data_IF_126775297724
#
_entry.id   IF_126775297724
#
_cell.length_a   1.000
_cell.length_b   1.000
_cell.length_c   1.000
_cell.angle_alpha   90.00
_cell.angle_beta   90.00
_cell.angle_gamma   90.00
#
_symmetry.space_group_name_H-M   'P 1'
#
loop_
_entity.id
_entity.type
_entity.pdbx_description
1 polymer ?
#
# COMPACT_ATOMS: atom_id res chain seq x y z
N UNK A 1 -50.81 25.49 -2.57
CA UNK A 1 -49.84 25.59 -1.99
C UNK A 1 -49.38 24.26 -2.05
N UNK A 2 -47.92 24.47 -2.60
CA UNK A 2 -46.89 23.50 -3.33
C UNK A 2 -45.87 23.19 -2.75
N UNK A 3 -45.28 22.43 -2.41
CA UNK A 3 -44.30 21.78 -1.29
C UNK A 3 -43.44 21.33 -2.65
N UNK A 4 -42.21 22.02 -2.56
CA UNK A 4 -41.07 21.42 -3.24
C UNK A 4 -40.46 21.00 -2.20
N UNK A 5 -39.81 19.67 -3.07
CA UNK A 5 -38.71 18.82 -2.30
C UNK A 5 -37.55 19.02 -2.98
N UNK A 6 -37.21 19.33 -2.43
CA UNK A 6 -35.60 19.51 -3.12
C UNK A 6 -34.59 18.48 -2.95
N UNK A 7 -34.69 17.50 -4.11
CA UNK A 7 -34.08 16.26 -4.38
C UNK A 7 -32.09 16.63 -4.22
N UNK A 8 -31.67 16.27 -3.28
CA UNK A 8 -30.06 16.74 -3.24
C UNK A 8 -29.89 15.45 -3.93
N UNK A 9 -29.10 15.57 -5.05
CA UNK A 9 -28.21 14.59 -5.98
C UNK A 9 -27.02 14.50 -5.62
N UNK A 10 -26.64 13.21 -4.55
CA UNK A 10 -25.41 13.21 -4.43
C UNK A 10 -24.14 12.80 -5.43
N UNK A 11 -23.96 13.43 -6.47
CA UNK A 11 -23.22 12.77 -7.31
C UNK A 11 -21.83 11.81 -7.04
N UNK A 12 -22.02 10.84 -6.86
CA UNK A 12 -21.05 9.91 -6.33
C UNK A 12 -20.36 9.59 -7.26
N UNK A 13 -18.87 10.74 -7.63
CA UNK A 13 -17.91 10.38 -7.97
C UNK A 13 -16.99 9.09 -8.17
N UNK A 14 -17.61 7.89 -8.60
CA UNK A 14 -16.93 7.06 -9.06
C UNK A 14 -15.54 6.94 -9.59
N UNK A 15 -14.64 7.35 -8.94
CA UNK A 15 -12.82 7.53 -9.02
C UNK A 15 -13.07 5.77 -9.66
N UNK A 16 -12.37 5.37 -10.43
CA UNK A 16 -12.23 3.96 -10.72
C UNK A 16 -10.87 3.70 -9.92
N UNK A 17 -11.40 3.29 -8.50
CA UNK A 17 -10.25 2.46 -7.95
C UNK A 17 -9.69 1.56 -8.94
N UNK A 18 -8.56 1.50 -9.63
CA UNK A 18 -7.84 0.49 -9.87
C UNK A 18 -7.56 -0.48 -9.14
N UNK A 19 -8.42 -1.64 -9.51
CA UNK A 19 -8.67 -2.75 -8.56
C UNK A 19 -7.04 -3.81 -8.24
N UNK A 20 -7.03 -4.51 -7.29
CA UNK A 20 -5.86 -5.07 -7.68
C UNK A 20 -5.59 -6.07 -8.37
N UNK A 21 -6.95 -6.66 -8.44
CA UNK A 21 -6.74 -7.57 -9.44
C UNK A 21 -6.18 -7.25 -11.01
N UNK A 22 -7.06 -6.28 -11.51
CA UNK A 22 -6.47 -5.82 -13.12
C UNK A 22 -4.86 -5.73 -13.10
N UNK A 23 -4.10 -4.96 -11.48
CA UNK A 23 -2.81 -4.78 -11.48
C UNK A 23 -2.32 -6.19 -11.46
N UNK A 24 -2.59 -7.54 -10.54
CA UNK A 24 -2.39 -8.56 -11.07
C UNK A 24 -2.19 -9.39 -12.24
N UNK A 25 -3.11 -8.87 -13.07
CA UNK A 25 -3.50 -9.37 -14.37
C UNK A 25 -2.45 -9.01 -15.30
N UNK A 26 -2.42 -7.76 -15.09
CA UNK A 26 -1.50 -6.68 -15.98
C UNK A 26 -0.46 -7.37 -16.18
N UNK A 27 0.11 -7.87 -15.30
CA UNK A 27 1.74 -7.81 -14.72
C UNK A 27 1.61 -9.69 -14.89
N UNK A 28 0.98 -10.39 -14.94
CA UNK A 28 0.89 -11.58 -14.85
C UNK A 28 1.00 -11.57 -16.52
N UNK A 29 0.26 -10.79 -17.90
CA UNK A 29 -0.04 -10.76 -19.61
C UNK A 29 1.17 -10.63 -19.09
N UNK A 30 1.99 -9.52 -18.62
CA UNK A 30 3.27 -8.97 -19.05
C UNK A 30 4.65 -10.05 -19.24
N UNK A 31 3.97 -10.64 -17.99
CA UNK A 31 5.23 -11.81 -17.48
C UNK A 31 5.28 -12.88 -18.51
N UNK A 32 3.99 -12.95 -18.72
CA UNK A 32 3.71 -14.33 -19.95
C UNK A 32 4.27 -13.62 -21.05
N UNK A 33 4.51 -12.90 -22.27
CA UNK A 33 4.96 -11.91 -22.84
C UNK A 33 6.14 -11.89 -23.27
N UNK A 34 7.08 -11.84 -21.81
CA UNK A 34 8.37 -11.75 -21.61
C UNK A 34 9.01 -12.94 -21.65
N UNK A 35 8.44 -13.92 -21.48
CA UNK A 35 8.88 -15.08 -21.46
C UNK A 35 8.62 -15.60 -22.70
N UNK A 36 7.76 -15.79 -23.65
CA UNK A 36 7.58 -15.87 -24.70
C UNK A 36 8.56 -15.25 -25.74
N UNK A 37 9.03 -14.64 -25.76
CA UNK A 37 9.90 -13.43 -26.35
C UNK A 37 11.31 -14.31 -26.45
N UNK A 38 11.59 -15.01 -25.26
CA UNK A 38 12.65 -16.16 -25.27
C UNK A 38 13.34 -16.17 -26.72
N UNK A 39 14.65 -16.00 -26.90
CA UNK A 39 15.48 -16.24 -28.38
C UNK A 39 14.87 -15.13 -30.08
N UNK A 40 13.50 -14.63 -29.29
CA UNK A 40 12.65 -13.76 -30.48
C UNK A 40 13.15 -12.34 -30.23
N UNK A 41 13.61 -11.57 -29.16
CA UNK A 41 13.78 -10.34 -29.03
C UNK A 41 15.09 -10.17 -28.09
N UNK A 42 15.36 -9.36 -28.13
CA UNK A 42 16.96 -8.97 -27.27
C UNK A 42 16.63 -9.35 -25.92
N UNK A 43 18.03 -9.71 -25.23
CA UNK A 43 18.39 -10.02 -24.08
C UNK A 43 17.73 -9.23 -23.26
N UNK A 44 18.77 -8.11 -23.19
CA UNK A 44 18.81 -7.15 -22.50
C UNK A 44 17.44 -6.10 -22.29
N UNK A 45 17.27 -6.04 -23.57
CA UNK A 45 15.66 -5.34 -23.63
C UNK A 45 14.36 -5.92 -22.71
N UNK A 46 14.45 -7.28 -23.02
CA UNK A 46 13.52 -7.99 -22.61
C UNK A 46 14.02 -8.14 -20.93
N UNK A 47 15.01 -8.20 -20.31
CA UNK A 47 15.77 -7.98 -19.09
C UNK A 47 15.16 -6.30 -18.42
N UNK A 48 15.20 -5.42 -19.21
CA UNK A 48 14.98 -4.03 -18.34
C UNK A 48 13.24 -3.75 -18.79
N UNK A 49 12.30 -4.98 -19.66
CA UNK A 49 10.94 -4.89 -19.71
C UNK A 49 10.77 -5.45 -18.28
N UNK A 50 10.86 -6.52 -18.18
CA UNK A 50 11.01 -7.37 -16.78
C UNK A 50 10.94 -6.10 -15.11
N UNK A 51 11.79 -5.47 -15.31
CA UNK A 51 12.03 -4.63 -14.35
C UNK A 51 11.44 -3.31 -14.18
N UNK A 52 11.17 -3.00 -15.51
CA UNK A 52 9.98 -1.91 -15.39
C UNK A 52 8.29 -2.16 -15.26
N UNK A 53 8.19 -3.27 -15.64
CA UNK A 53 6.71 -3.92 -15.17
C UNK A 53 6.96 -4.39 -13.85
N UNK A 54 8.12 -5.05 -13.39
CA UNK A 54 7.42 -5.34 -11.96
C UNK A 54 7.70 -4.62 -10.79
N UNK A 55 8.65 -3.30 -11.29
CA UNK A 55 8.73 -1.49 -10.28
C UNK A 55 7.14 -1.28 -10.76
N UNK A 56 6.30 -1.29 -11.57
CA UNK A 56 5.19 -0.51 -11.49
C UNK A 56 3.94 -1.84 -10.84
N UNK A 57 3.64 -2.45 -10.97
CA UNK A 57 3.12 -3.87 -10.09
C UNK A 57 3.30 -3.62 -8.60
N UNK A 58 4.86 -3.35 -8.08
CA UNK A 58 4.76 -3.46 -6.83
C UNK A 58 4.46 -1.69 -6.13
N UNK A 59 4.69 -0.32 -7.38
CA UNK A 59 4.25 0.36 -6.61
C UNK A 59 2.34 0.98 -6.57
N UNK A 60 1.82 -0.23 -7.79
CA UNK A 60 0.16 -0.20 -7.03
C UNK A 60 -0.15 -1.28 -6.08
N UNK A 61 0.60 -1.97 -6.18
CA UNK A 61 0.41 -3.11 -5.00
C UNK A 61 0.75 -3.28 -3.61
N UNK A 62 1.77 -2.10 -3.49
CA UNK A 62 2.42 -1.39 -2.55
C UNK A 62 1.97 0.09 -2.06
N UNK A 63 0.58 0.61 -1.76
CA UNK A 63 0.89 2.31 -2.11
C UNK A 63 1.78 2.79 -1.12
N UNK A 64 1.65 2.18 0.37
CA UNK A 64 2.97 2.86 0.98
C UNK A 64 4.03 2.65 1.00
N UNK A 65 4.47 2.15 0.04
CA UNK A 65 6.12 1.89 -0.75
C UNK A 65 5.99 2.52 -1.43
N UNK A 66 4.67 2.98 -2.57
CA UNK A 66 4.77 4.34 -3.77
C UNK A 66 5.19 5.64 -3.18
N UNK A 67 3.77 5.61 -1.76
CA UNK A 67 4.49 6.62 -1.41
C UNK A 67 5.68 7.55 -0.39
N UNK A 68 6.39 6.44 -0.32
CA UNK A 68 7.66 6.47 0.81
C UNK A 68 8.49 7.06 -0.93
N UNK A 69 8.37 6.19 -1.86
CA UNK A 69 9.45 6.67 -3.09
C UNK A 69 8.94 7.79 -3.42
N UNK A 70 8.06 8.28 -3.39
CA UNK A 70 7.49 9.07 -4.79
C UNK A 70 6.71 8.99 -5.63
N UNK A 71 6.08 7.50 -6.11
CA UNK A 71 5.52 7.25 -6.76
C UNK A 71 4.14 8.00 -6.74
N UNK A 72 3.68 7.99 -7.75
CA UNK A 72 2.68 9.25 -8.14
C UNK A 72 1.58 8.14 -8.17
N UNK A 73 0.06 8.51 -7.84
CA UNK A 73 -0.95 8.08 -7.92
C UNK A 73 -1.54 7.10 -6.60
N UNK A 74 -0.73 6.69 -5.89
CA UNK A 74 -0.52 6.11 -4.98
C UNK A 74 -1.22 6.38 -3.25
N UNK A 75 -1.44 7.59 -3.28
CA UNK A 75 -1.18 8.27 -1.95
C UNK A 75 -2.71 8.27 -1.14
N UNK A 76 -3.59 8.02 -1.72
CA UNK A 76 -5.26 7.66 -1.24
C UNK A 76 -5.29 6.13 -0.46
N UNK A 77 -4.81 5.42 -0.54
CA UNK A 77 -4.89 3.75 -1.08
C UNK A 77 -3.97 3.31 0.60
N UNK A 78 -4.26 2.33 0.82
CA UNK A 78 -3.64 1.12 1.89
C UNK A 78 -3.19 -0.27 0.74
N UNK A 79 -2.31 -0.76 1.45
CA UNK A 79 -2.43 -2.14 0.92
C UNK A 79 -3.48 -3.05 1.23
N UNK A 80 -4.11 -3.77 0.80
CA UNK A 80 -4.79 -4.99 1.22
C UNK A 80 -4.33 -6.02 1.58
N UNK A 81 -4.77 -6.23 2.83
CA UNK A 81 -4.45 -7.55 3.69
C UNK A 81 -5.38 -8.57 4.01
N UNK A 82 -6.12 -8.42 2.92
CA UNK A 82 -7.12 -10.22 2.60
C UNK A 82 -6.12 -11.10 2.34
N UNK A 83 -6.38 -12.18 3.06
CA UNK A 83 -5.76 -13.66 2.72
C UNK A 83 -5.86 -13.87 1.04
N UNK A 84 -6.88 -13.50 0.72
CA UNK A 84 -7.06 -13.65 -1.02
C UNK A 84 -5.92 -12.41 -1.51
N UNK A 85 -5.48 -11.29 -1.42
CA UNK A 85 -4.65 -10.04 -2.05
C UNK A 85 -3.67 -11.04 -1.42
N UNK A 86 -3.25 -11.65 -0.14
CA UNK A 86 -1.29 -12.13 0.43
C UNK A 86 -1.21 -13.05 -0.46
N UNK A 87 -2.55 -13.99 -1.33
CA UNK A 87 -2.14 -15.17 -1.78
C UNK A 87 -1.82 -15.11 -3.59
N UNK A 88 -2.71 -14.07 -3.99
CA UNK A 88 -2.61 -13.33 -5.12
C UNK A 88 -1.14 -13.18 -5.22
N UNK A 89 -0.60 -12.50 -4.26
CA UNK A 89 0.70 -12.22 -4.14
C UNK A 89 1.84 -12.88 -3.88
N UNK A 90 1.44 -13.85 -3.29
CA UNK A 90 2.46 -15.05 -3.08
C UNK A 90 2.30 -15.94 -4.74
N UNK A 91 1.43 -16.00 -4.85
CA UNK A 91 1.54 -16.50 -6.99
C UNK A 91 2.51 -15.09 -7.89
N UNK A 92 1.99 -14.67 -7.67
CA UNK A 92 2.67 -13.48 -8.70
C UNK A 92 4.81 -12.88 -8.15
N UNK A 93 4.82 -13.56 -6.88
CA UNK A 93 5.95 -13.63 -6.61
C UNK A 93 7.09 -14.68 -7.27
N UNK A 94 5.74 -16.32 -7.33
CA UNK A 94 6.67 -17.00 -8.12
C UNK A 94 6.84 -17.26 -9.83
N UNK A 95 5.48 -16.12 -10.03
CA UNK A 95 5.48 -16.00 -11.66
C UNK A 95 6.94 -15.05 -11.68
N UNK A 96 6.74 -13.82 -11.17
CA UNK A 96 8.43 -13.09 -10.76
C UNK A 96 9.91 -13.91 -11.24
N UNK A 97 9.57 -14.61 -10.04
CA UNK A 97 10.83 -15.91 -9.80
C UNK A 97 11.33 -16.80 -11.75
N UNK A 98 9.65 -17.32 -12.06
CA UNK A 98 9.92 -18.02 -13.34
C UNK A 98 10.19 -17.48 -14.20
N UNK A 99 9.90 -15.92 -14.11
CA UNK A 99 10.36 -14.94 -15.33
C UNK A 99 11.63 -14.48 -15.44
N UNK A 100 12.24 -14.13 -14.15
CA UNK A 100 13.49 -13.78 -14.38
C UNK A 100 14.54 -15.45 -14.50
N UNK A 101 14.02 -16.55 -14.36
CA UNK A 101 14.83 -17.86 -14.64
C UNK A 101 14.75 -17.82 -16.17
N UNK A 102 14.06 -17.36 -16.67
CA UNK A 102 13.78 -17.78 -18.27
C UNK A 102 15.02 -17.01 -18.77
N UNK A 103 15.61 -16.14 -18.42
CA UNK A 103 17.06 -15.48 -18.66
C UNK A 103 18.28 -15.93 -18.89
N UNK A 104 18.73 -16.48 -19.96
CA UNK A 104 20.29 -17.19 -20.24
C UNK A 104 21.50 -15.84 -19.61
N UNK A 105 21.51 -15.82 -18.38
CA UNK A 105 22.71 -14.93 -17.83
C UNK A 105 24.01 -14.61 -18.50
N UNK A 106 24.76 -15.70 -19.54
CA UNK A 106 25.48 -15.51 -20.13
C UNK A 106 25.38 -14.75 -21.97
N UNK A 107 24.26 -14.76 -22.04
CA UNK A 107 24.37 -13.95 -22.86
C UNK A 107 23.92 -12.32 -22.62
N UNK A 108 24.23 -12.20 -21.22
CA UNK A 108 23.90 -10.68 -21.03
C UNK A 108 25.19 -9.76 -20.48
N UNK A 109 25.27 -8.35 -21.15
CA UNK A 109 26.38 -7.39 -20.59
C UNK A 109 26.53 -7.88 -19.01
N UNK A 110 28.38 -7.60 -18.73
CA UNK A 110 28.52 -7.69 -17.76
C UNK A 110 27.28 -6.92 -16.72
N UNK A 111 27.31 -5.42 -17.15
CA UNK A 111 26.47 -4.76 -16.07
C UNK A 111 24.90 -5.54 -15.73
N UNK A 112 24.45 -6.00 -17.03
CA UNK A 112 22.77 -6.69 -16.79
C UNK A 112 23.16 -8.12 -15.90
N UNK A 113 24.32 -8.71 -16.13
CA UNK A 113 24.59 -9.95 -15.15
C UNK A 113 24.55 -9.55 -13.98
N UNK A 114 24.67 -8.52 -13.53
CA UNK A 114 24.75 -7.92 -11.97
C UNK A 114 23.57 -7.78 -11.78
N UNK A 115 22.50 -6.61 -12.57
CA UNK A 115 21.33 -6.22 -12.56
C UNK A 115 20.40 -7.57 -12.66
N UNK A 116 20.38 -8.79 -13.34
CA UNK A 116 19.98 -10.07 -13.43
C UNK A 116 20.09 -10.71 -12.03
N UNK A 117 21.45 -11.13 -11.56
CA UNK A 117 21.64 -11.28 -9.92
C UNK A 117 21.38 -11.01 -8.89
N UNK A 118 20.84 -10.02 -8.99
CA UNK A 118 20.25 -9.28 -7.71
C UNK A 118 19.04 -8.94 -7.83
N UNK A 119 18.44 -9.09 -8.99
CA UNK A 119 17.02 -9.51 -9.47
C UNK A 119 16.73 -11.22 -9.10
N UNK A 120 16.97 -11.65 -9.74
CA UNK A 120 17.10 -13.19 -9.32
C UNK A 120 17.13 -13.50 -8.13
N UNK A 121 18.02 -12.85 -6.90
CA UNK A 121 18.09 -13.31 -5.46
C UNK A 121 17.19 -12.75 -4.52
N UNK A 122 16.83 -11.57 -4.93
CA UNK A 122 15.67 -11.38 -4.36
C UNK A 122 14.26 -11.49 -4.71
N UNK A 123 13.77 -12.15 -6.01
CA UNK A 123 13.06 -12.74 -6.38
C UNK A 123 12.86 -14.27 -5.61
N UNK A 124 13.98 -15.16 -5.86
CA UNK A 124 14.35 -16.33 -4.49
C UNK A 124 14.11 -16.26 -3.58
N UNK A 125 14.36 -14.48 -2.85
CA UNK A 125 13.64 -15.04 -1.36
C UNK A 125 12.66 -14.19 -1.09
N UNK A 126 11.84 -13.67 -2.38
CA UNK A 126 10.44 -13.49 -1.89
C UNK A 126 9.78 -14.77 -2.04
N UNK A 127 9.78 -15.86 -3.24
CA UNK A 127 9.76 -17.19 -2.86
C UNK A 127 9.62 -18.17 -1.60
N UNK A 128 11.57 -18.18 -1.10
CA UNK A 128 11.46 -19.04 -0.25
C UNK A 128 10.90 -18.46 1.18
N UNK A 129 10.43 -17.16 1.20
CA UNK A 129 9.89 -16.83 2.99
C UNK A 129 8.28 -17.15 2.87
N UNK A 130 7.87 -17.63 1.65
CA UNK A 130 6.22 -18.02 1.68
C UNK A 130 5.72 -19.09 2.65
N UNK A 131 7.20 -19.87 2.93
CA UNK A 131 7.58 -20.93 4.23
C UNK A 131 6.75 -20.41 5.56
N UNK A 132 7.28 -19.22 5.91
CA UNK A 132 7.41 -18.53 6.82
C UNK A 132 5.85 -17.69 7.18
N UNK A 133 4.76 -17.96 7.53
CA UNK A 133 3.55 -16.97 8.00
C UNK A 133 3.59 -15.75 8.42
N UNK A 134 4.71 -15.16 8.15
CA UNK A 134 5.00 -13.71 8.29
C UNK A 134 3.77 -12.86 8.46
N UNK A 135 2.78 -12.90 7.71
CA UNK A 135 1.39 -12.18 7.60
C UNK A 135 1.02 -12.44 8.93
N UNK A 136 1.18 -13.32 9.77
CA UNK A 136 0.57 -13.61 10.97
C UNK A 136 1.46 -13.05 12.45
N UNK A 137 2.34 -12.44 12.12
CA UNK A 137 3.21 -11.96 12.55
C UNK A 137 3.21 -10.23 12.32
N UNK A 138 2.52 -9.42 12.12
CA UNK A 138 2.28 -7.98 11.57
C UNK A 138 2.27 -6.60 12.90
N UNK A 139 2.92 -7.55 14.27
CA UNK A 139 2.31 -6.54 15.27
C UNK A 139 3.58 -6.72 16.12
N UNK A 140 4.63 -5.85 16.76
CA UNK A 140 5.64 -6.01 17.55
C UNK A 140 6.18 -4.44 18.21
N UNK A 141 6.82 -4.45 19.28
CA UNK A 141 6.78 -3.19 20.01
C UNK A 141 7.42 -2.09 18.91
N UNK A 142 8.53 -2.14 17.85
CA UNK A 142 8.85 -1.74 16.90
C UNK A 142 8.06 -1.18 15.57
N UNK A 143 7.48 -2.53 15.17
CA UNK A 143 5.95 -2.71 13.80
C UNK A 143 4.84 -2.49 14.14
N UNK A 144 3.81 -2.36 13.35
CA UNK A 144 2.59 -2.41 12.90
C UNK A 144 2.04 -0.89 12.87
N UNK A 145 0.47 -1.34 12.67
CA UNK A 145 -0.39 -0.22 12.69
C UNK A 145 -0.27 1.16 13.78
N UNK A 146 -0.53 0.61 14.67
CA UNK A 146 -0.22 2.23 15.56
C UNK A 146 1.22 3.40 15.84
N UNK A 147 2.12 2.65 15.22
CA UNK A 147 3.22 3.13 14.81
C UNK A 147 3.23 3.35 12.95
N UNK A 148 3.19 2.82 12.18
CA UNK A 148 2.74 2.91 10.76
C UNK A 148 1.92 4.19 10.31
N UNK A 149 0.79 3.77 10.80
CA UNK A 149 -0.30 5.05 10.14
C UNK A 149 -0.29 5.95 10.39
N UNK A 150 0.65 6.40 11.80
CA UNK A 150 0.72 7.85 11.98
C UNK A 150 2.01 8.02 10.94
N UNK A 151 3.16 7.43 11.48
CA UNK A 151 4.30 8.20 10.58
C UNK A 151 4.15 7.92 8.81
N UNK A 152 3.06 6.87 8.40
CA UNK A 152 2.87 7.31 6.64
C UNK A 152 2.31 8.60 6.43
N UNK A 153 1.23 9.02 7.32
CA UNK A 153 0.16 10.09 7.44
C UNK A 153 1.14 11.36 7.29
N UNK A 154 2.31 11.48 8.69
CA UNK A 154 3.33 12.24 8.79
C UNK A 154 3.92 12.53 7.61
N UNK A 155 4.54 11.74 6.88
CA UNK A 155 5.62 11.76 5.86
C UNK A 155 5.01 12.34 4.39
N UNK A 156 3.36 12.07 4.38
CA UNK A 156 2.68 12.25 2.87
C UNK A 156 2.97 13.64 2.67
N UNK A 157 3.04 14.21 1.25
CA UNK A 157 2.68 15.87 1.31
C UNK A 157 1.52 16.58 2.12
N UNK A 158 1.63 17.82 1.75
CA UNK A 158 0.67 18.72 2.08
C UNK A 158 0.49 20.28 1.41
N UNK A 159 1.09 20.41 0.40
CA UNK A 159 1.55 21.57 -0.54
C UNK A 159 0.02 21.78 -1.45
N UNK A 160 -0.67 20.71 -2.15
CA UNK A 160 -1.71 21.28 -2.88
C UNK A 160 -2.90 20.34 -2.30
N UNK A 161 -4.34 21.08 -2.73
CA UNK A 161 -5.51 20.53 -2.36
C UNK A 161 -4.82 19.15 -2.10
N UNK A 162 -4.84 18.06 -3.28
CA UNK A 162 -4.97 17.11 -3.84
C UNK A 162 -4.45 16.23 -2.75
N UNK A 163 -3.00 16.49 -2.28
CA UNK A 163 -2.72 16.01 -1.26
C UNK A 163 -3.40 16.14 0.38
N UNK A 164 -3.86 16.68 0.54
CA UNK A 164 -5.06 17.03 1.62
C UNK A 164 -6.17 15.68 1.26
N UNK A 165 -6.66 15.86 0.27
CA UNK A 165 -7.81 14.52 0.12
C UNK A 165 -7.19 13.34 -0.12
N UNK A 166 -5.51 13.08 -0.48
CA UNK A 166 -5.18 12.04 -0.44
C UNK A 166 -5.13 11.24 1.09
N UNK A 167 -4.93 12.32 2.03
CA UNK A 167 -4.56 12.04 3.14
C UNK A 167 -5.83 11.77 3.97
N UNK A 168 -6.67 12.76 3.38
CA UNK A 168 -8.41 12.41 3.87
C UNK A 168 -8.84 11.06 3.64
N UNK A 169 -8.25 10.22 2.23
CA UNK A 169 -8.52 8.98 1.53
C UNK A 169 -8.31 7.78 2.61
N UNK A 170 -6.87 8.12 3.27
CA UNK A 170 -6.03 7.06 3.57
C UNK A 170 -6.51 7.35 5.66
N UNK A 171 -6.87 8.31 5.80
CA UNK A 171 -7.63 8.42 7.02
C UNK A 171 -9.07 7.54 7.38
N UNK A 172 -9.39 7.39 6.59
CA UNK A 172 -11.06 6.96 5.90
C UNK A 172 -10.98 5.24 5.60
N UNK A 173 -9.63 4.95 5.11
CA UNK A 173 -8.98 3.64 4.90
C UNK A 173 -8.55 3.25 6.08
N UNK A 174 -8.18 3.47 7.32
CA UNK A 174 -7.89 3.03 8.55
C UNK A 174 -8.72 1.87 9.49
N UNK A 175 -10.19 1.98 9.13
CA UNK A 175 -10.74 0.83 9.38
C UNK A 175 -10.96 -0.40 8.91
N UNK A 176 -10.80 -0.43 7.55
CA UNK A 176 -10.44 -1.64 7.05
C UNK A 176 -9.44 -2.25 6.82
N UNK A 177 -8.28 -1.23 7.24
CA UNK A 177 -6.77 -2.03 7.56
C UNK A 177 -6.79 -2.88 9.08
N UNK A 178 -7.33 -1.77 9.84
CA UNK A 178 -7.41 -2.83 11.18
C UNK A 178 -7.96 -3.68 11.26
N UNK A 179 -9.65 -4.04 10.64
CA UNK A 179 -10.03 -4.62 10.45
C UNK A 179 -9.09 -6.00 9.65
N UNK A 180 -8.78 -6.23 8.97
CA UNK A 180 -7.70 -6.74 7.98
C UNK A 180 -6.49 -7.83 9.00
N UNK A 181 -6.31 -6.45 9.97
CA UNK A 181 -5.14 -6.85 10.29
C UNK A 181 -5.57 -7.73 12.13
N UNK A 182 -6.65 -7.32 12.35
CA UNK A 182 -7.66 -8.54 13.30
C UNK A 182 -7.46 -9.18 12.51
N UNK A 183 -7.96 -9.75 11.80
CA UNK A 183 -7.78 -10.70 10.95
C UNK A 183 -6.92 -12.08 10.75
N UNK A 184 -6.27 -11.27 10.50
CA UNK A 184 -4.78 -11.85 10.06
C UNK A 184 -4.10 -11.99 11.10
N UNK A 185 -4.48 -11.54 12.51
CA UNK A 185 -3.99 -11.94 13.88
C UNK A 185 -4.68 -12.75 14.14
N UNK A 186 -6.06 -13.09 14.12
CA UNK A 186 -7.08 -14.20 14.57
C UNK A 186 -6.96 -15.44 14.00
N UNK A 187 -6.31 -15.51 12.85
CA UNK A 187 -6.01 -16.60 11.68
C UNK A 187 -4.56 -17.46 12.73
N UNK A 188 -3.76 -16.21 12.72
CA UNK A 188 -2.52 -16.49 13.73
C UNK A 188 -2.80 -17.51 14.55
N UNK A 189 -3.64 -16.78 15.64
CA UNK A 189 -3.83 -17.91 17.26
C UNK A 189 -4.89 -18.81 16.71
N UNK A 190 -4.95 -19.06 15.68
CA UNK A 190 -5.92 -20.70 15.36
C UNK A 190 -5.16 -21.39 14.84
N UNK A 191 -3.67 -20.60 14.40
CA UNK A 191 -2.64 -21.88 14.01
C UNK A 191 -1.56 -22.31 14.73
N UNK A 192 -1.67 -21.52 15.93
CA UNK A 192 -0.84 -21.18 16.95
C UNK A 192 0.65 -20.21 16.39
N UNK A 193 0.49 -19.89 15.47
CA UNK A 193 1.80 -18.53 15.15
C UNK A 193 1.55 -17.26 15.71
N UNK A 194 2.26 -17.30 16.74
CA UNK A 194 1.90 -15.82 17.04
C UNK A 194 3.16 -15.49 17.88
N UNK A 195 3.72 -13.74 18.00
CA UNK A 195 4.80 -13.06 18.32
C UNK A 195 5.34 -13.23 19.58
N UNK A 196 5.95 -13.84 20.06
CA UNK A 196 6.72 -13.98 21.38
C UNK A 196 5.94 -12.45 22.36
N UNK A 197 5.66 -13.06 23.82
CA UNK A 197 5.05 -12.42 24.61
C UNK A 197 5.68 -10.97 25.05
N UNK A 198 6.95 -10.85 25.15
CA UNK A 198 8.40 -9.90 25.32
C UNK A 198 7.93 -8.92 24.75
N UNK A 199 7.74 -8.93 22.66
CA UNK A 199 7.82 -8.14 21.78
C UNK A 199 6.17 -7.47 21.93
N UNK A 200 5.19 -7.96 22.66
CA UNK A 200 3.83 -7.20 22.49
C UNK A 200 3.59 -6.79 23.72
N UNK A 201 4.58 -6.33 24.37
CA UNK A 201 4.49 -6.15 25.77
C UNK A 201 3.82 -4.52 26.28
N UNK A 202 4.25 -3.68 25.20
CA UNK A 202 4.16 -2.51 25.00
C UNK A 202 2.85 -2.16 24.05
N UNK A 203 2.56 -3.07 23.16
CA UNK A 203 1.79 -2.70 22.03
C UNK A 203 0.24 -2.36 22.39
N UNK A 204 -0.18 -2.40 23.04
CA UNK A 204 -1.78 -2.49 24.11
C UNK A 204 -1.40 -0.47 24.39
N UNK A 205 -0.51 -0.22 24.92
CA UNK A 205 -0.16 1.39 25.16
C UNK A 205 0.05 1.98 23.91
N UNK A 206 1.40 1.79 23.31
CA UNK A 206 1.00 2.11 21.46
C UNK A 206 -0.37 2.44 21.15
N UNK A 207 -1.66 1.43 21.03
CA UNK A 207 -2.66 1.91 20.70
C UNK A 207 -3.55 2.42 21.56
N UNK A 208 -3.29 2.19 22.42
CA UNK A 208 -3.70 3.56 23.75
C UNK A 208 -3.24 5.16 23.44
N UNK A 209 -1.85 5.38 23.19
CA UNK A 209 -1.77 6.25 22.51
C UNK A 209 -2.20 6.99 21.62
N UNK A 210 -2.16 5.88 20.69
CA UNK A 210 -2.98 6.74 19.72
C UNK A 210 -4.46 7.17 19.26
N UNK A 211 -4.92 6.95 20.32
CA UNK A 211 -6.65 7.59 20.72
C UNK A 211 -6.42 8.66 21.40
N UNK A 212 -6.74 9.52 20.51
CA UNK A 212 -6.68 10.85 21.16
C UNK A 212 -8.58 11.60 21.91
N UNK A 213 -8.23 12.38 22.79
CA UNK A 213 -9.73 13.36 22.96
C UNK A 213 -9.58 14.23 22.12
N UNK A 214 -10.08 14.80 21.20
CA UNK A 214 -10.96 15.72 20.29
C UNK A 214 -9.73 15.49 18.76
N UNK A 215 -10.42 15.34 17.81
CA UNK A 215 -9.75 15.32 16.74
C UNK A 215 -8.37 16.25 15.90
N UNK A 216 -8.42 17.41 16.65
CA UNK A 216 -7.31 18.51 16.32
C UNK A 216 -6.38 18.09 17.28
N UNK A 217 -6.17 17.29 18.26
CA UNK A 217 -5.08 17.16 19.04
C UNK A 217 -4.15 15.88 18.76
N UNK A 218 -4.91 15.37 17.73
CA UNK A 218 -3.74 14.04 17.18
C UNK A 218 -2.75 14.28 16.30
N UNK A 219 -1.48 14.13 16.60
CA UNK A 219 -0.67 14.14 15.19
C UNK A 219 -0.88 14.27 14.25
N UNK A 220 -1.82 13.02 13.60
CA UNK A 220 -2.41 12.51 12.29
C UNK A 220 -2.95 13.70 11.89
N UNK A 221 -3.58 14.75 12.32
CA UNK A 221 -3.99 16.01 11.70
C UNK A 221 -3.07 17.40 11.65
N UNK A 222 -2.16 17.28 11.75
CA UNK A 222 -0.81 17.89 12.37
C UNK A 222 -1.38 19.55 11.02
N UNK A 223 -1.02 18.56 10.03
CA UNK A 223 -1.12 19.10 8.59
C UNK A 223 -2.37 20.19 8.22
N UNK A 224 -3.55 19.78 8.63
CA UNK A 224 -4.93 20.56 8.82
C UNK A 224 -4.67 21.73 9.86
N UNK A 225 -3.97 22.14 10.79
CA UNK A 225 -3.78 23.12 11.55
C UNK A 225 -2.92 24.60 10.90
N UNK A 226 -2.04 23.67 9.80
CA UNK A 226 -1.76 25.11 9.00
C UNK A 226 -1.37 24.25 7.53
N UNK A 227 -2.17 25.10 6.47
CA UNK A 227 -2.29 25.19 5.38
C UNK A 227 -0.81 26.23 4.69
N UNK A 228 -0.77 25.56 2.98
CA UNK A 228 0.12 26.53 2.24
C UNK A 228 -0.89 28.03 2.22
N UNK A 229 -0.59 28.75 1.70
CA UNK A 229 -1.15 30.41 1.57
C UNK A 229 -1.59 30.17 0.36
N UNK A 230 -1.46 29.24 -1.03
CA UNK A 230 -1.82 28.59 -1.77
C UNK A 230 -2.73 28.57 -1.98
N UNK A 231 -3.42 27.23 -1.11
CA UNK A 231 -4.57 26.90 -0.56
C UNK A 231 -5.64 27.84 -0.15
N UNK A 232 -6.93 28.03 -0.93
CA UNK A 232 -7.96 29.01 -0.49
C UNK A 232 -8.19 28.93 0.78
N UNK A 233 -8.74 29.82 1.45
CA UNK A 233 -9.39 29.68 2.83
C UNK A 233 -10.56 29.03 2.74
N UNK A 234 -11.41 28.97 1.87
CA UNK A 234 -12.37 28.09 1.97
C UNK A 234 -12.15 26.61 1.76
N UNK A 235 -11.58 26.36 0.98
CA UNK A 235 -10.53 24.84 0.93
C UNK A 235 -10.03 24.63 1.99
N UNK A 236 -9.36 25.36 3.19
CA UNK A 236 -9.06 24.92 4.16
C UNK A 236 -10.08 24.67 5.14
N UNK A 237 -10.49 25.47 5.50
CA UNK A 237 -11.87 25.29 6.19
C UNK A 237 -12.63 23.75 5.78
N UNK A 238 -12.80 23.70 4.51
CA UNK A 238 -13.84 22.39 3.77
C UNK A 238 -12.89 21.30 4.12
N UNK A 239 -11.52 21.35 3.78
CA UNK A 239 -10.47 19.89 4.44
C UNK A 239 -10.44 20.41 5.71
N UNK A 240 -10.16 20.61 6.68
CA UNK A 240 -10.14 20.63 8.36
C UNK A 240 -11.14 20.56 8.73
N UNK A 241 -12.48 20.43 8.16
CA UNK A 241 -13.87 20.07 8.93
C UNK A 241 -13.92 18.30 8.71
N UNK A 242 -13.85 18.04 7.54
CA UNK A 242 -13.69 16.71 6.70
C UNK A 242 -12.73 15.91 7.43
N UNK A 243 -11.91 16.65 7.88
CA UNK A 243 -10.30 15.87 8.78
C UNK A 243 -11.33 15.54 9.74
N UNK A 244 -11.71 16.51 10.38
CA UNK A 244 -12.48 16.41 11.78
C UNK A 244 -13.46 15.21 12.28
N UNK A 245 -14.70 15.40 11.12
CA UNK A 245 -15.30 13.89 10.51
C UNK A 245 -14.79 12.74 10.92
N UNK A 246 -13.98 12.54 9.10
CA UNK A 246 -13.47 11.47 10.00
C UNK A 246 -12.89 11.12 10.56
N UNK A 247 -11.86 11.94 11.35
CA UNK A 247 -11.35 10.63 12.23
C UNK A 247 -12.57 10.64 13.68
N UNK A 248 -13.40 11.99 13.27
CA UNK A 248 -13.82 11.40 15.44
C UNK A 248 -15.15 9.97 14.96
N UNK A 249 -15.65 10.15 13.57
CA UNK A 249 -16.22 9.04 13.55
C UNK A 249 -16.02 7.94 12.80
N UNK A 250 -14.67 7.64 12.21
CA UNK A 250 -14.28 6.36 11.76
C UNK A 250 -13.09 5.79 12.60
N UNK A 251 -12.16 6.88 12.59
CA UNK A 251 -10.70 6.88 13.09
C UNK A 251 -10.65 6.32 14.69
#
# INVERSE_FOLDING_TARGET
MIRAITLIVLLTIAVPLGHPEDNSERYRKQCTDIIAAKGQANSAERLWKLFDVNWEYRMISSPESATWRGYPGQNDRWSDLSMEALAVGKEDARLTLSTILSFDRAKLSEADQLNYDLFRRNAEMAVERQQFPAEFLVLNQMDGLPRDVPSMIAMMPGVRTKDYEDILARLGGIPALVDQTIALLQEGLTRGIVPPKVPLRTVSDQVSGQVHIGPMTTPMLSKFKKFPDTIPAAEQARLTEAAKAIYSDEV
#
